data_IF_644316831284
#
_entry.id   IF_644316831284
#
_cell.length_a   1.000
_cell.length_b   1.000
_cell.length_c   1.000
_cell.angle_alpha   90.00
_cell.angle_beta   90.00
_cell.angle_gamma   90.00
#
_symmetry.space_group_name_H-M   'P 1'
#
loop_
_entity.id
_entity.type
_entity.pdbx_description
1 polymer ?
#
# COMPACT_ATOMS: atom_id res chain seq x y z
N UNK A 1 -25.78 -52.01 1.47
CA UNK A 1 -25.42 -50.38 0.67
C UNK A 1 -25.21 -50.93 -0.59
N UNK A 2 -25.50 -50.39 -1.76
CA UNK A 2 -25.21 -50.57 -3.16
C UNK A 2 -24.15 -49.78 -3.21
N UNK A 3 -23.45 -50.50 -4.26
CA UNK A 3 -22.31 -49.39 -4.79
C UNK A 3 -22.13 -48.00 -5.64
N UNK A 4 -23.57 -47.99 -6.25
CA UNK A 4 -24.07 -46.97 -6.78
C UNK A 4 -24.28 -45.82 -5.46
N UNK A 5 -24.64 -46.02 -4.35
CA UNK A 5 -24.44 -45.03 -3.50
C UNK A 5 -23.45 -44.22 -2.31
N UNK A 6 -22.64 -45.60 -2.30
CA UNK A 6 -21.32 -45.49 -2.10
C UNK A 6 -20.66 -44.40 -3.35
N UNK A 7 -20.31 -44.67 -4.55
CA UNK A 7 -19.62 -43.39 -5.17
C UNK A 7 -20.24 -42.69 -5.22
N UNK A 8 -21.79 -42.15 -5.36
CA UNK A 8 -22.79 -40.91 -5.42
C UNK A 8 -21.75 -39.85 -4.10
N UNK A 9 -21.46 -40.62 -2.57
CA UNK A 9 -21.30 -39.81 -1.73
C UNK A 9 -19.95 -39.45 -1.52
N UNK A 10 -19.14 -40.70 -1.97
CA UNK A 10 -17.74 -39.35 -2.88
C UNK A 10 -17.74 -38.88 -3.28
N UNK A 11 -18.52 -38.77 -4.13
CA UNK A 11 -18.81 -37.59 -5.32
C UNK A 11 -19.16 -36.50 -4.83
N UNK A 12 -20.20 -36.45 -4.00
CA UNK A 12 -20.80 -35.18 -3.65
C UNK A 12 -19.95 -34.99 -2.10
N UNK A 13 -19.52 -35.80 -1.78
CA UNK A 13 -18.25 -34.89 -0.34
C UNK A 13 -17.07 -34.13 -0.96
N UNK A 14 -16.40 -34.90 -2.55
CA UNK A 14 -15.58 -34.10 -3.22
C UNK A 14 -16.34 -32.73 -3.74
N UNK A 15 -17.30 -32.60 -4.28
CA UNK A 15 -17.75 -31.05 -4.05
C UNK A 15 -17.93 -30.74 -3.29
N UNK A 16 -18.68 -30.79 -2.22
CA UNK A 16 -18.87 -30.08 -1.13
C UNK A 16 -17.64 -29.54 -0.83
N UNK A 17 -16.16 -30.27 -0.50
CA UNK A 17 -15.39 -30.12 -0.40
C UNK A 17 -14.54 -28.96 -0.92
N UNK A 18 -14.89 -28.90 -2.15
CA UNK A 18 -14.28 -27.88 -3.11
C UNK A 18 -15.22 -26.52 -3.15
N UNK A 19 -16.29 -26.45 -3.15
CA UNK A 19 -17.06 -25.71 -3.12
C UNK A 19 -16.88 -24.69 -1.47
N UNK A 20 -16.74 -25.76 -0.63
CA UNK A 20 -16.15 -25.20 0.99
C UNK A 20 -15.22 -24.48 1.09
N UNK A 21 -13.98 -25.44 -0.19
CA UNK A 21 -12.79 -24.79 0.41
C UNK A 21 -12.60 -22.95 -0.63
N UNK A 22 -13.88 -22.70 -1.52
CA UNK A 22 -13.57 -21.79 -2.77
C UNK A 22 -14.35 -20.36 -1.94
N UNK A 23 -15.30 -21.11 -1.03
CA UNK A 23 -15.57 -20.23 -0.07
C UNK A 23 -14.97 -19.49 1.18
N UNK A 24 -14.27 -20.14 1.67
CA UNK A 24 -13.08 -20.20 2.49
C UNK A 24 -12.23 -19.21 1.81
N UNK A 25 -11.45 -19.82 0.75
CA UNK A 25 -10.15 -18.82 0.22
C UNK A 25 -10.93 -17.87 0.06
N UNK A 26 -12.07 -17.60 -0.74
CA UNK A 26 -12.83 -15.87 -0.71
C UNK A 26 -12.76 -14.84 0.10
N UNK A 27 -13.33 -15.92 1.27
CA UNK A 27 -13.71 -14.97 2.45
C UNK A 27 -12.15 -14.50 3.27
N UNK A 28 -11.29 -15.64 3.22
CA UNK A 28 -9.60 -15.19 3.47
C UNK A 28 -8.99 -13.88 2.75
N UNK A 29 -9.05 -14.06 1.51
CA UNK A 29 -8.56 -13.18 0.70
C UNK A 29 -9.40 -11.70 0.95
N UNK A 30 -10.66 -11.50 1.16
CA UNK A 30 -11.74 -10.91 1.54
C UNK A 30 -11.02 -9.93 3.02
N UNK A 31 -10.54 -11.42 4.32
CA UNK A 31 -10.39 -10.78 5.40
C UNK A 31 -8.54 -9.92 5.18
N UNK A 32 -7.86 -10.54 4.17
CA UNK A 32 -6.02 -9.99 4.33
C UNK A 32 -6.34 -8.78 3.16
N UNK A 33 -7.01 -8.80 2.50
CA UNK A 33 -7.50 -7.35 1.42
C UNK A 33 -8.03 -6.22 2.80
N UNK A 34 -8.66 -6.23 3.69
CA UNK A 34 -9.18 -5.58 4.82
C UNK A 34 -7.65 -5.39 5.52
N UNK A 35 -7.40 -6.03 5.64
CA UNK A 35 -6.29 -6.00 7.20
C UNK A 35 -4.99 -5.53 6.08
N UNK A 36 -4.93 -5.44 4.81
CA UNK A 36 -3.44 -4.85 4.19
C UNK A 36 -4.48 -3.09 4.13
N UNK A 37 -5.60 -3.35 3.69
CA UNK A 37 -6.08 -1.55 3.53
C UNK A 37 -6.12 -0.84 4.81
N UNK A 38 -5.41 -1.54 5.96
CA UNK A 38 -5.53 -0.75 7.15
C UNK A 38 -3.74 -0.62 7.33
N UNK A 39 -2.77 -1.23 6.92
CA UNK A 39 -1.56 -1.03 6.84
C UNK A 39 -0.80 0.42 6.80
N UNK A 40 -1.00 1.36 7.52
CA UNK A 40 -0.33 2.56 6.95
C UNK A 40 0.98 2.23 7.27
N UNK A 41 1.66 3.26 6.11
CA UNK A 41 2.67 3.12 5.53
C UNK A 41 3.57 3.52 6.85
N UNK A 42 4.62 2.48 6.80
CA UNK A 42 5.40 2.69 8.31
C UNK A 42 6.46 4.76 8.10
N UNK A 43 7.05 5.10 8.70
CA UNK A 43 7.88 5.76 9.09
C UNK A 43 8.97 5.50 8.05
N UNK A 44 9.70 4.60 7.82
CA UNK A 44 10.69 4.11 7.40
C UNK A 44 10.25 3.93 5.56
N UNK A 45 8.86 3.72 5.55
CA UNK A 45 8.77 3.46 3.68
C UNK A 45 8.54 4.91 3.66
N UNK A 46 7.89 5.98 4.51
CA UNK A 46 7.90 7.73 3.97
C UNK A 46 9.65 8.12 3.69
N UNK A 47 10.02 7.61 4.37
CA UNK A 47 11.56 8.18 4.47
C UNK A 47 12.67 7.44 3.21
N UNK A 48 12.15 6.26 2.63
CA UNK A 48 12.55 5.93 1.88
C UNK A 48 12.55 6.58 0.61
N UNK A 49 10.91 6.42 0.56
CA UNK A 49 9.93 7.44 -0.92
C UNK A 49 11.09 8.50 -0.92
N UNK A 50 10.88 9.58 0.41
CA UNK A 50 10.94 10.77 0.14
C UNK A 50 12.56 10.85 -0.55
N UNK A 51 13.43 9.77 0.15
CA UNK A 51 15.20 10.13 -0.37
C UNK A 51 14.81 9.70 -2.35
N UNK A 52 13.78 8.62 -2.63
CA UNK A 52 14.20 8.58 -4.20
C UNK A 52 13.28 9.36 -4.75
N UNK A 53 12.26 10.48 -4.18
CA UNK A 53 11.85 11.38 -4.55
C UNK A 53 13.07 12.97 -5.03
N UNK A 54 14.01 12.93 -4.23
CA UNK A 54 15.07 13.62 -4.22
C UNK A 54 16.18 13.07 -5.54
N UNK A 55 16.50 11.76 -5.52
CA UNK A 55 16.86 11.56 -6.37
C UNK A 55 16.86 11.16 -7.78
N UNK A 56 15.54 11.30 -7.59
CA UNK A 56 14.91 11.28 -9.44
C UNK A 56 14.43 12.59 -9.47
N UNK A 57 13.91 13.41 -9.04
CA UNK A 57 13.61 14.21 -9.09
C UNK A 57 14.30 15.79 -8.98
N UNK A 58 15.60 15.53 -8.14
CA UNK A 58 16.15 16.73 -7.95
C UNK A 58 15.37 18.09 -6.84
N UNK A 59 15.55 19.15 -7.42
CA UNK A 59 14.76 20.50 -7.66
C UNK A 59 13.38 20.48 -7.83
N UNK A 60 13.00 19.62 -8.23
CA UNK A 60 11.82 19.30 -9.03
C UNK A 60 10.44 18.42 -7.94
N UNK A 61 11.11 17.58 -7.02
CA UNK A 61 10.34 16.73 -6.04
C UNK A 61 9.24 17.36 -5.59
N UNK A 62 9.42 18.62 -5.00
CA UNK A 62 8.29 19.71 -4.53
C UNK A 62 6.52 19.45 -5.29
N UNK A 63 7.43 19.75 -6.55
CA UNK A 63 6.31 19.76 -7.61
C UNK A 63 5.41 18.57 -8.15
N UNK A 64 6.46 17.80 -8.56
CA UNK A 64 6.01 16.67 -8.62
C UNK A 64 5.41 15.81 -7.34
N UNK A 65 5.53 16.02 -6.21
CA UNK A 65 4.84 15.56 -5.40
C UNK A 65 3.40 16.50 -5.35
N UNK A 66 3.41 17.22 -5.51
CA UNK A 66 2.84 18.12 -5.28
C UNK A 66 1.04 17.75 -6.25
N UNK A 67 1.80 17.48 -7.61
CA UNK A 67 0.93 16.67 -8.63
C UNK A 67 0.05 15.36 -8.60
N UNK A 68 1.33 14.85 -8.21
CA UNK A 68 0.95 13.14 -7.67
C UNK A 68 -0.26 12.98 -6.74
N UNK A 69 -0.20 14.63 -5.60
CA UNK A 69 -0.62 14.60 -4.56
C UNK A 69 -2.37 14.90 -5.02
N UNK A 70 -2.11 15.54 -6.12
CA UNK A 70 -3.38 15.87 -6.93
C UNK A 70 -4.30 15.02 -7.84
N UNK A 71 -3.31 13.89 -8.19
CA UNK A 71 -4.11 12.68 -8.83
C UNK A 71 -4.48 11.79 -7.72
N UNK A 72 -3.68 11.29 -6.74
CA UNK A 72 -4.31 10.91 -5.35
C UNK A 72 -5.60 11.13 -5.22
N UNK A 73 -6.10 12.48 -5.06
CA UNK A 73 -7.37 12.95 -4.86
C UNK A 73 -8.53 12.39 -5.56
N UNK A 74 -8.40 11.83 -6.74
CA UNK A 74 -9.33 11.59 -7.60
C UNK A 74 -9.33 9.69 -7.03
N UNK A 75 -8.44 9.53 -6.02
CA UNK A 75 -8.31 7.52 -5.66
C UNK A 75 -9.57 7.40 -4.98
N UNK A 76 -10.32 6.81 -5.10
CA UNK A 76 -11.24 6.71 -3.96
C UNK A 76 -11.33 6.36 -2.39
N UNK A 77 -9.76 5.86 -2.28
CA UNK A 77 -9.21 5.83 -0.79
C UNK A 77 -8.45 7.11 -0.29
N UNK A 78 -8.18 7.35 0.56
CA UNK A 78 -7.70 8.96 1.35
C UNK A 78 -6.33 8.10 1.49
N UNK A 79 -6.33 7.18 1.50
CA UNK A 79 -4.71 6.41 2.19
C UNK A 79 -3.33 7.28 1.05
N UNK A 80 -3.27 6.72 0.19
CA UNK A 80 -2.52 7.56 -0.93
C UNK A 80 -2.04 8.87 -0.86
N UNK A 81 -3.17 9.62 -0.59
CA UNK A 81 -2.82 11.08 -0.38
C UNK A 81 -2.82 11.28 1.40
N UNK A 82 -2.38 10.47 2.09
CA UNK A 82 -2.31 10.47 3.21
C UNK A 82 -0.53 10.16 3.48
N UNK A 83 -0.36 9.46 2.51
CA UNK A 83 0.62 8.63 2.41
C UNK A 83 1.96 9.73 1.69
N UNK A 84 1.67 10.45 0.45
CA UNK A 84 2.25 11.31 0.26
C UNK A 84 2.61 13.23 0.79
N UNK A 85 1.22 13.20 1.85
CA UNK A 85 1.42 14.06 2.54
C UNK A 85 2.40 13.78 3.70
N UNK A 86 2.70 12.75 4.48
CA UNK A 86 3.58 12.38 5.30
C UNK A 86 5.39 12.49 4.12
N UNK A 87 5.66 11.72 2.82
CA UNK A 87 6.77 12.38 2.02
C UNK A 87 6.78 13.85 2.18
N UNK A 88 5.48 14.27 1.96
CA UNK A 88 5.91 16.03 1.47
C UNK A 88 6.34 16.63 2.50
N UNK A 89 6.14 16.12 3.87
CA UNK A 89 6.78 17.15 5.20
C UNK A 89 8.06 16.29 5.07
N UNK A 90 8.49 14.92 5.17
CA UNK A 90 9.56 14.84 5.15
C UNK A 90 10.49 15.24 4.00
N UNK A 91 10.22 15.62 2.79
CA UNK A 91 11.04 16.35 1.93
C UNK A 91 10.90 17.69 2.30
N UNK A 92 10.04 18.54 2.92
CA UNK A 92 10.13 19.53 3.44
C UNK A 92 11.48 19.57 4.75
N UNK A 93 11.30 18.88 5.82
CA UNK A 93 12.12 18.51 7.15
C UNK A 93 13.52 18.60 6.66
N UNK A 94 13.66 17.53 5.35
CA UNK A 94 15.37 17.73 4.92
C UNK A 94 15.55 19.29 4.40
N UNK A 95 14.97 19.55 3.47
CA UNK A 95 15.26 20.66 2.56
C UNK A 95 15.97 21.89 3.85
N UNK A 96 14.93 22.11 4.09
CA UNK A 96 14.76 22.76 5.55
C UNK A 96 16.76 22.80 6.68
N UNK A 97 17.28 21.20 6.56
CA UNK A 97 18.22 21.01 7.04
C UNK A 97 19.63 21.38 6.12
N UNK A 98 19.24 20.69 5.00
CA UNK A 98 20.04 20.99 4.11
C UNK A 98 20.42 22.95 4.05
N UNK A 99 19.19 23.47 3.51
CA UNK A 99 19.63 24.74 3.85
C UNK A 99 20.38 25.22 4.91
N UNK A 100 19.43 25.17 6.11
CA UNK A 100 20.47 25.10 7.43
C UNK A 100 21.86 24.77 7.72
N UNK A 101 22.18 23.85 7.06
CA UNK A 101 23.76 23.00 6.94
C UNK A 101 24.50 24.44 5.81
N UNK A 102 23.92 24.83 4.39
CA UNK A 102 24.36 25.19 3.79
C UNK A 102 24.86 27.13 4.44
N UNK A 103 24.13 27.44 5.26
CA UNK A 103 24.19 28.69 5.76
C UNK A 103 25.62 28.74 6.79
N UNK A 104 25.25 27.49 7.65
CA UNK A 104 26.85 27.41 8.27
C UNK A 104 28.16 27.14 7.96
N UNK A 105 27.97 27.09 6.35
CA UNK A 105 29.26 26.76 6.01
C UNK A 105 29.17 28.01 5.29
N UNK A 106 28.44 29.18 4.64
CA UNK A 106 28.84 30.38 4.77
C UNK A 106 29.22 31.42 5.31
N UNK A 107 30.60 31.65 5.62
CA UNK A 107 31.18 32.68 6.25
C UNK A 107 30.34 34.29 6.51
#
# INVERSE_FOLDING_TARGET
MDAISTVANWIYAGIATWYGAAVVGGVLILVAERLDRRREPSDADVRHAASRYRQHYGEHAFHVIGDHMLAASFAPDGRHRRFLKRVSAELLATAVTDDARARAIEP
#
